data_IF_352402474599
#
_entry.id   IF_352402474599
#
_cell.length_a   1.000
_cell.length_b   1.000
_cell.length_c   1.000
_cell.angle_alpha   90.00
_cell.angle_beta   90.00
_cell.angle_gamma   90.00
#
_symmetry.space_group_name_H-M   'P 1'
#
loop_
_entity.id
_entity.type
_entity.pdbx_description
1 polymer ?
#
# COMPACT_ATOMS: atom_id res chain seq x y z
N UNK A 1 25.27 20.07 -28.90
CA UNK A 1 23.57 19.56 -28.07
C UNK A 1 23.63 18.00 -28.20
N UNK A 2 23.89 17.30 -27.21
CA UNK A 2 22.87 16.05 -26.47
C UNK A 2 22.58 15.83 -25.47
N UNK A 3 21.30 15.44 -25.24
CA UNK A 3 19.81 15.77 -24.87
C UNK A 3 19.99 14.28 -23.42
N UNK A 4 19.81 15.45 -22.26
CA UNK A 4 19.80 14.64 -20.98
C UNK A 4 19.34 13.40 -20.89
N UNK A 5 19.70 12.80 -20.33
CA UNK A 5 18.62 11.36 -19.73
C UNK A 5 19.46 11.42 -17.89
N UNK A 6 18.40 12.76 -17.29
CA UNK A 6 18.44 12.08 -15.81
C UNK A 6 17.20 10.92 -15.10
N UNK A 7 18.25 9.59 -15.30
CA UNK A 7 17.40 8.92 -14.64
C UNK A 7 17.20 8.84 -13.54
N UNK A 8 15.78 9.57 -13.28
CA UNK A 8 15.28 9.41 -11.79
C UNK A 8 15.50 7.83 -10.91
N UNK A 9 16.19 7.96 -10.78
CA UNK A 9 16.10 6.45 -9.78
C UNK A 9 15.33 6.55 -8.33
N UNK A 10 14.00 6.88 -8.58
CA UNK A 10 13.02 6.91 -7.09
C UNK A 10 13.64 5.72 -6.36
N UNK A 11 14.26 6.34 -5.77
CA UNK A 11 14.77 5.25 -4.51
C UNK A 11 13.43 5.00 -3.47
N UNK A 12 13.03 3.83 -4.21
CA UNK A 12 12.08 3.39 -3.18
C UNK A 12 12.34 2.88 -2.02
N UNK A 13 11.68 3.72 -0.61
CA UNK A 13 12.39 3.76 0.25
C UNK A 13 12.11 1.94 0.97
N UNK A 14 13.25 1.28 0.84
CA UNK A 14 12.57 -0.27 1.23
C UNK A 14 12.69 -0.27 2.71
N UNK A 15 11.32 -0.17 2.34
CA UNK A 15 10.14 -0.68 3.58
C UNK A 15 10.14 -2.49 3.94
N UNK A 16 11.10 -2.86 4.19
CA UNK A 16 11.48 -4.31 4.46
C UNK A 16 9.74 -4.95 4.73
N UNK A 17 9.94 -6.40 3.77
CA UNK A 17 8.56 -6.59 3.57
C UNK A 17 8.10 -7.65 4.68
N UNK A 18 8.69 -7.37 5.80
CA UNK A 18 8.60 -8.00 7.12
C UNK A 18 7.95 -7.27 8.39
N UNK A 19 7.65 -5.84 8.02
CA UNK A 19 7.80 -4.89 8.86
C UNK A 19 6.24 -4.82 9.73
N UNK A 20 4.92 -4.91 9.42
CA UNK A 20 3.45 -5.15 9.33
C UNK A 20 2.45 -6.37 8.61
N UNK A 21 1.78 -6.88 9.04
CA UNK A 21 0.74 -7.73 9.32
C UNK A 21 0.41 -7.82 8.22
N UNK A 22 0.01 -6.83 7.75
CA UNK A 22 -0.73 -6.78 6.14
C UNK A 22 0.35 -7.42 5.02
N UNK A 23 1.59 -7.33 4.91
CA UNK A 23 2.56 -8.60 3.93
C UNK A 23 2.53 -9.54 4.47
N UNK A 24 1.77 -10.51 5.75
CA UNK A 24 1.94 -11.49 5.89
C UNK A 24 0.45 -12.09 4.90
N UNK A 25 -0.36 -11.66 4.72
CA UNK A 25 -1.65 -11.99 3.69
C UNK A 25 -1.34 -11.72 2.83
N UNK A 26 -0.85 -10.85 2.11
CA UNK A 26 -0.66 -9.96 0.77
C UNK A 26 0.43 -9.89 -0.23
N UNK A 27 0.76 -10.99 -0.54
CA UNK A 27 1.81 -11.49 -1.20
C UNK A 27 1.71 -12.38 -2.65
N UNK A 28 2.63 -11.45 -3.54
CA UNK A 28 2.53 -11.78 -4.90
C UNK A 28 1.31 -11.45 -5.83
N UNK A 29 0.32 -12.15 -6.37
CA UNK A 29 -0.66 -11.86 -6.86
C UNK A 29 -1.88 -11.10 -6.38
N UNK A 30 -1.74 -11.63 -4.60
CA UNK A 30 -3.03 -10.75 -3.95
C UNK A 30 -2.16 -9.14 -3.22
N UNK A 31 -0.70 -8.85 -3.82
CA UNK A 31 -0.37 -7.75 -3.25
C UNK A 31 -0.96 -6.47 -3.23
N UNK A 32 -0.86 -5.85 -2.26
CA UNK A 32 -0.90 -4.03 -1.62
C UNK A 32 -1.06 -3.48 -3.05
N UNK A 33 -0.12 -3.02 -3.58
CA UNK A 33 0.42 -2.66 -4.24
C UNK A 33 -0.97 -2.92 -5.88
N UNK A 34 -0.78 -4.29 -6.11
CA UNK A 34 -1.86 -4.52 -7.16
C UNK A 34 -3.31 -4.17 -6.83
N UNK A 35 -3.89 -4.77 -5.47
CA UNK A 35 -4.92 -4.48 -5.18
C UNK A 35 -5.12 -2.67 -4.75
N UNK A 36 -4.38 -1.68 -4.94
CA UNK A 36 -4.83 -0.51 -5.00
C UNK A 36 -4.71 -0.25 -6.08
N UNK A 37 -3.96 -0.67 -6.84
CA UNK A 37 -3.98 0.04 -8.76
C UNK A 37 -5.56 -0.76 -8.98
N UNK A 38 -5.69 -2.15 -8.75
CA UNK A 38 -7.06 -2.78 -9.74
C UNK A 38 -8.40 -2.09 -8.55
N UNK A 39 -8.26 -1.18 -7.60
CA UNK A 39 -9.25 -0.77 -6.66
C UNK A 39 -9.51 0.54 -7.24
N UNK A 40 -8.72 1.26 -8.36
CA UNK A 40 -8.60 3.14 -8.22
C UNK A 40 -8.08 3.46 -6.90
N UNK A 41 -7.57 2.95 -5.64
CA UNK A 41 -8.10 3.74 -4.45
C UNK A 41 -6.64 5.19 -4.73
N UNK A 42 -6.46 6.43 -4.21
CA UNK A 42 -6.41 7.01 -4.39
C UNK A 42 -5.61 7.74 -3.47
N UNK A 43 -6.04 7.49 -2.00
CA UNK A 43 -5.71 8.26 -0.71
C UNK A 43 -6.20 7.12 0.45
N UNK A 44 -4.76 7.90 1.49
CA UNK A 44 -4.83 6.40 2.43
C UNK A 44 -6.31 6.55 3.07
N UNK A 45 -7.47 7.49 3.13
CA UNK A 45 -8.65 7.74 3.58
C UNK A 45 -9.52 6.65 2.89
N UNK A 46 -9.45 6.64 1.56
CA UNK A 46 -10.23 5.24 0.77
C UNK A 46 -9.63 4.35 1.07
N UNK A 47 -8.41 4.08 1.17
CA UNK A 47 -8.40 2.88 2.11
C UNK A 47 -8.47 2.45 3.37
N UNK A 48 -8.57 3.10 4.18
CA UNK A 48 -9.04 3.17 5.35
C UNK A 48 -10.28 2.96 5.38
N UNK A 49 -11.56 3.75 5.14
CA UNK A 49 -12.80 3.20 4.46
C UNK A 49 -13.06 1.91 3.90
N UNK A 50 -12.00 1.31 3.01
CA UNK A 50 -12.43 0.40 2.61
C UNK A 50 -11.85 -1.22 3.27
N UNK A 51 -10.89 -0.58 4.06
CA UNK A 51 -10.43 -2.07 5.14
C UNK A 51 -11.80 -1.78 6.13
N UNK A 52 -12.23 -0.62 6.79
CA UNK A 52 -13.36 -1.08 7.57
C UNK A 52 -14.40 -0.87 7.24
N UNK A 53 -15.10 -0.69 6.26
CA UNK A 53 -16.27 -0.88 5.16
C UNK A 53 -16.65 -1.57 4.36
N UNK A 54 -15.63 -2.07 3.38
CA UNK A 54 -15.72 -2.98 2.53
C UNK A 54 -15.99 -4.09 2.33
N UNK A 55 -15.84 -4.69 1.54
CA UNK A 55 -16.92 -6.25 1.63
C UNK A 55 -16.03 -7.30 2.56
N UNK A 56 -14.73 -7.06 2.38
CA UNK A 56 -13.82 -7.60 2.81
C UNK A 56 -13.21 -7.30 4.32
N UNK A 57 -13.71 -6.05 4.96
CA UNK A 57 -13.70 -5.57 6.58
C UNK A 57 -13.50 -6.74 7.47
N UNK A 58 -14.70 -7.56 7.60
CA UNK A 58 -14.59 -8.29 8.24
C UNK A 58 -13.27 -9.16 8.80
N UNK A 59 -11.76 -9.67 7.43
CA UNK A 59 -10.90 -10.18 7.28
C UNK A 59 -9.96 -9.22 8.26
N UNK A 60 -9.93 -7.91 8.37
CA UNK A 60 -9.29 -6.74 9.18
C UNK A 60 -9.40 -6.21 9.99
N UNK A 61 -10.58 -6.52 10.85
CA UNK A 61 -10.96 -6.45 12.43
C UNK A 61 -9.95 -6.69 13.41
N UNK A 62 -8.62 -6.65 13.06
CA UNK A 62 -7.41 -6.87 13.95
C UNK A 62 -6.39 -6.26 13.43
N UNK A 63 -6.43 -5.21 11.99
CA UNK A 63 -5.86 -4.25 12.19
C UNK A 63 -5.68 -3.15 12.94
N UNK A 64 -4.79 -2.89 13.55
CA UNK A 64 -4.78 -1.41 14.22
C UNK A 64 -4.75 -0.04 13.70
N UNK A 65 -4.85 1.26 13.83
CA UNK A 65 -4.88 2.32 13.16
C UNK A 65 -3.13 2.35 12.51
N UNK A 66 -2.18 1.94 13.95
CA UNK A 66 -0.73 1.64 13.55
C UNK A 66 -0.12 1.00 12.38
N UNK A 67 -0.99 -0.49 12.18
CA UNK A 67 -0.87 -1.43 10.79
C UNK A 67 -1.54 -0.43 9.61
N UNK A 68 -2.36 0.28 9.83
CA UNK A 68 -3.06 0.82 8.41
C UNK A 68 -2.22 1.89 8.26
N UNK A 69 -1.44 2.74 8.95
CA UNK A 69 -0.75 3.58 8.68
C UNK A 69 0.55 3.34 7.83
N UNK A 70 1.22 1.93 8.32
CA UNK A 70 2.56 1.58 7.55
C UNK A 70 1.76 1.03 6.09
N UNK A 71 0.82 0.44 6.55
CA UNK A 71 0.21 0.18 4.77
C UNK A 71 0.06 1.47 3.99
N UNK A 72 -0.59 2.86 4.66
CA UNK A 72 -0.62 3.90 3.73
C UNK A 72 0.67 4.15 3.00
N UNK A 73 1.85 4.53 3.71
CA UNK A 73 3.08 4.80 3.81
C UNK A 73 3.90 3.81 2.56
N UNK A 74 3.91 2.65 3.02
CA UNK A 74 4.10 1.63 2.24
C UNK A 74 3.64 1.84 0.59
N UNK A 75 2.50 2.15 0.74
CA UNK A 75 1.81 2.60 -0.47
C UNK A 75 1.71 3.80 -1.05
N UNK A 76 2.68 4.69 -0.39
CA UNK A 76 2.42 6.03 -0.47
C UNK A 76 1.36 6.80 -1.27
N UNK A 77 0.40 6.39 -0.63
CA UNK A 77 -1.17 7.49 -0.65
C UNK A 77 -1.03 8.37 0.39
N UNK A 78 -1.71 9.54 -0.45
CA UNK A 78 -1.56 11.19 0.17
C UNK A 78 -2.68 10.86 1.58
#
# INVERSE_FOLDING_TARGET
>A
MIVGTVLSLKHSQEISAEDFKCLKCHKGKDSLEKYVKERNIKTGEELRNLLKKGPKAGLHLTSTEEDLEKAIKYLNLP
#
